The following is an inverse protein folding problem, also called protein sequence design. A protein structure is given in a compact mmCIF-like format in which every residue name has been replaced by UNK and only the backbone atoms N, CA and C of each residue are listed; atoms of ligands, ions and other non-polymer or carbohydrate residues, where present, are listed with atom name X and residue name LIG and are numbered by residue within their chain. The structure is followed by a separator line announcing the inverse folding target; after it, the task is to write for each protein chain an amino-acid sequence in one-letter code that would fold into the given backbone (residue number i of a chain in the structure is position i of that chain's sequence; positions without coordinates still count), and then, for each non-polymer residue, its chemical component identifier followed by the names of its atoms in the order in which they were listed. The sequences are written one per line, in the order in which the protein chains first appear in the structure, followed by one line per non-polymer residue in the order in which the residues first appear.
data_IF_977110596330
#
_entry.id   IF_977110596330
#
_cell.length_a   1.000
_cell.length_b   1.000
_cell.length_c   1.000
_cell.angle_alpha   90.00
_cell.angle_beta   90.00
_cell.angle_gamma   90.00
#
_symmetry.space_group_name_H-M   'P 1'
#
loop_
_entity.id
_entity.type
_entity.pdbx_description
1 polymer ?
#
# COMPACT_ATOMS: atom_id res chain seq x y z
N UNK A 1 20.55 -11.78 -23.71
CA UNK A 1 21.26 -11.92 -22.75
C UNK A 1 21.58 -10.91 -21.76
N UNK A 2 21.25 -10.46 -21.31
CA UNK A 2 21.59 -9.58 -19.77
C UNK A 2 22.82 -10.45 -18.51
N UNK A 3 23.74 -10.25 -18.74
CA UNK A 3 24.62 -10.80 -17.43
C UNK A 3 24.08 -10.70 -16.24
N UNK A 4 22.99 -11.41 -15.64
CA UNK A 4 23.18 -11.24 -14.18
C UNK A 4 24.37 -10.95 -13.06
N UNK A 5 24.99 -9.96 -13.17
CA UNK A 5 25.46 -9.50 -12.76
C UNK A 5 25.24 -10.18 -11.10
N UNK A 6 25.78 -11.30 -10.59
CA UNK A 6 25.93 -11.48 -9.72
C UNK A 6 26.49 -10.81 -8.88
N UNK A 7 25.98 -9.81 -8.08
CA UNK A 7 26.04 -8.70 -7.08
C UNK A 7 27.24 -9.29 -6.34
N UNK A 8 28.23 -8.62 -5.85
CA UNK A 8 29.50 -8.88 -5.22
C UNK A 8 28.96 -9.20 -3.98
N UNK A 9 29.27 -10.73 -3.46
CA UNK A 9 29.20 -11.13 -2.02
C UNK A 9 30.09 -10.31 -1.20
N UNK A 10 30.08 -8.71 -1.14
CA UNK A 10 31.33 -8.28 -0.25
C UNK A 10 31.08 -6.62 -0.08
N UNK A 11 29.67 -6.31 0.84
CA UNK A 11 30.11 -5.09 1.46
C UNK A 11 29.65 -5.05 2.44
N UNK A 12 28.67 -5.49 3.20
CA UNK A 12 27.96 -5.34 4.35
C UNK A 12 27.54 -6.73 5.13
N UNK A 13 28.25 -6.33 6.21
CA UNK A 13 28.90 -7.27 7.10
C UNK A 13 27.35 -7.84 8.09
N UNK A 14 26.58 -6.97 7.87
CA UNK A 14 25.59 -6.71 8.95
C UNK A 14 24.23 -6.93 8.06
N UNK A 15 24.37 -6.96 6.70
CA UNK A 15 22.44 -6.82 5.47
C UNK A 15 22.20 -5.46 5.97
N UNK A 16 22.70 -4.80 6.38
CA UNK A 16 22.75 -2.92 6.49
C UNK A 16 23.25 -2.31 5.50
N UNK A 17 22.55 -1.10 5.24
CA UNK A 17 22.84 -0.06 4.49
C UNK A 17 23.63 0.69 4.91
N UNK A 18 22.47 1.14 6.03
CA UNK A 18 23.30 2.33 6.94
C UNK A 18 24.32 1.75 8.11
N UNK A 19 25.51 2.99 8.03
CA UNK A 19 26.52 3.17 8.80
C UNK A 19 26.05 3.19 9.82
N UNK A 20 25.81 2.12 11.17
CA UNK A 20 24.97 2.29 12.10
C UNK A 20 25.71 3.78 13.29
N UNK A 21 27.33 3.59 13.54
CA UNK A 21 28.02 4.13 13.70
C UNK A 21 28.11 5.98 13.30
N UNK A 22 27.93 6.24 12.03
CA UNK A 22 27.95 7.15 11.58
C UNK A 22 26.64 7.82 11.87
N UNK A 23 25.72 7.11 11.28
CA UNK A 23 23.77 7.27 11.83
C UNK A 23 23.64 7.93 13.21
N UNK A 24 24.30 7.23 14.16
CA UNK A 24 24.32 7.28 15.93
C UNK A 24 25.22 8.53 16.21
N UNK A 25 26.21 8.87 15.54
CA UNK A 25 26.64 10.57 15.59
C UNK A 25 25.75 11.28 15.54
N UNK A 26 25.17 11.13 13.70
CA UNK A 26 24.44 12.43 13.22
C UNK A 26 23.08 12.61 14.04
N UNK A 27 22.48 11.29 14.32
CA UNK A 27 21.79 11.81 15.77
C UNK A 27 21.71 12.00 16.91
N UNK A 28 22.76 11.96 17.58
CA UNK A 28 23.75 12.34 18.85
C UNK A 28 24.12 14.36 18.38
N UNK A 29 24.18 14.12 17.66
CA UNK A 29 24.53 15.72 17.12
C UNK A 29 23.32 16.48 16.86
N UNK A 30 22.48 15.92 16.43
CA UNK A 30 20.93 16.16 16.10
C UNK A 30 20.25 16.67 17.54
N UNK A 31 20.67 15.94 18.60
CA UNK A 31 19.94 16.21 19.94
C UNK A 31 20.94 17.07 20.55
N UNK A 32 22.14 17.09 20.90
CA UNK A 32 23.29 18.34 20.94
C UNK A 32 22.26 19.43 20.58
N UNK A 33 22.37 19.93 19.27
CA UNK A 33 21.74 21.02 18.63
C UNK A 33 20.52 21.28 19.32
N UNK A 34 20.00 20.42 19.92
CA UNK A 34 18.55 21.07 20.49
C UNK A 34 17.16 20.20 19.89
N UNK A 35 17.14 19.30 18.66
CA UNK A 35 16.10 18.50 18.72
C UNK A 35 15.46 17.97 19.58
N UNK A 36 13.95 18.05 19.40
CA UNK A 36 13.26 16.85 20.36
C UNK A 36 13.04 15.71 19.96
N UNK A 37 13.04 15.21 18.70
CA UNK A 37 13.37 13.93 18.10
C UNK A 37 13.74 13.71 16.64
N UNK A 38 14.63 13.16 16.19
CA UNK A 38 15.13 12.68 14.82
C UNK A 38 15.08 11.26 14.14
N UNK A 39 14.87 11.26 12.91
CA UNK A 39 15.01 10.03 12.48
C UNK A 39 15.46 9.64 11.42
N UNK A 40 15.95 8.79 10.59
CA UNK A 40 16.43 8.43 9.76
C UNK A 40 16.35 7.46 9.74
N UNK A 41 15.27 7.32 8.16
CA UNK A 41 14.70 6.17 7.74
C UNK A 41 15.10 5.68 6.13
N UNK A 42 16.09 4.92 6.01
CA UNK A 42 16.27 4.43 4.88
C UNK A 42 15.54 3.48 4.20
N UNK A 43 15.27 3.57 2.80
CA UNK A 43 14.49 2.44 2.03
C UNK A 43 15.28 1.68 0.52
N UNK A 44 15.65 0.94 0.49
CA UNK A 44 16.17 0.16 -0.61
C UNK A 44 14.86 -1.21 -1.64
N UNK A 45 14.06 -0.44 -2.91
CA UNK A 45 13.79 -1.48 -3.54
C UNK A 45 13.91 -2.02 -4.61
N UNK A 46 14.26 -3.64 -4.85
CA UNK A 46 14.59 -3.81 -6.12
C UNK A 46 12.79 -4.13 -6.66
N UNK A 47 12.43 -3.67 -8.14
CA UNK A 47 11.36 -4.06 -8.55
C UNK A 47 12.10 -4.81 -9.85
N UNK A 48 10.96 -5.02 -10.65
CA UNK A 48 10.93 -5.66 -11.74
C UNK A 48 9.67 -5.58 -12.63
N UNK A 49 9.48 -5.07 -13.78
CA UNK A 49 8.68 -4.75 -14.34
C UNK A 49 8.27 -5.40 -15.74
N UNK A 50 7.79 -6.06 -16.52
CA UNK A 50 7.95 -6.61 -17.81
C UNK A 50 6.36 -6.41 -18.49
N UNK A 51 6.07 -5.63 -19.51
CA UNK A 51 4.82 -5.97 -20.31
C UNK A 51 4.60 -6.93 -21.62
N UNK A 52 3.77 -7.35 -21.76
CA UNK A 52 3.40 -7.81 -22.87
C UNK A 52 2.33 -7.29 -23.80
N UNK A 53 1.95 -6.74 -25.45
CA UNK A 53 1.48 -6.57 -26.26
C UNK A 53 1.09 -7.40 -27.33
N UNK A 54 -0.27 -8.07 -27.50
CA UNK A 54 -0.45 -8.74 -28.24
C UNK A 54 0.50 -10.08 -28.21
N UNK A 55 0.78 -10.48 -26.81
CA UNK A 55 1.77 -11.83 -27.10
C UNK A 55 3.36 -11.13 -27.41
N UNK A 56 3.57 -10.17 -27.58
CA UNK A 56 4.86 -9.73 -27.77
C UNK A 56 5.30 -8.59 -26.60
N UNK A 57 6.86 -8.96 -26.10
CA UNK A 57 7.43 -8.19 -24.84
C UNK A 57 7.41 -6.81 -25.56
N UNK A 58 7.19 -5.72 -25.04
CA UNK A 58 7.32 -4.36 -25.09
C UNK A 58 8.30 -4.07 -24.31
N UNK A 59 8.37 -4.58 -23.07
CA UNK A 59 9.56 -3.70 -21.89
C UNK A 59 9.71 -4.81 -20.64
N UNK A 60 10.93 -4.99 -20.59
CA UNK A 60 11.52 -5.56 -19.45
C UNK A 60 12.66 -4.95 -18.39
N UNK A 61 12.12 -3.94 -17.44
CA UNK A 61 12.60 -3.24 -16.81
C UNK A 61 13.31 -3.58 -15.46
N UNK A 62 13.85 -3.52 -15.02
CA UNK A 62 14.72 -4.04 -13.57
C UNK A 62 14.81 -2.92 -13.01
N UNK A 63 14.92 -2.27 -11.69
CA UNK A 63 14.82 -0.84 -11.08
C UNK A 63 16.10 -1.49 -9.76
N UNK A 64 16.59 -0.37 -9.38
CA UNK A 64 16.64 -0.78 -7.96
C UNK A 64 16.87 1.27 -7.55
N UNK A 65 16.06 0.79 -6.24
CA UNK A 65 15.74 2.19 -6.09
C UNK A 65 16.41 2.43 -4.32
N UNK A 66 17.37 3.54 -3.88
CA UNK A 66 17.51 3.70 -2.79
C UNK A 66 16.96 4.96 -2.33
N UNK A 67 16.78 5.07 -1.11
CA UNK A 67 16.34 6.60 -0.69
C UNK A 67 16.07 6.63 0.87
N UNK A 68 16.93 7.82 1.49
CA UNK A 68 17.17 7.88 2.25
C UNK A 68 16.23 9.63 3.19
N UNK A 69 15.51 9.41 4.06
CA UNK A 69 14.59 10.43 4.23
C UNK A 69 15.35 10.81 5.98
N UNK A 70 15.99 11.92 6.85
CA UNK A 70 15.63 12.40 8.08
C UNK A 70 15.22 13.20 8.18
N UNK A 71 14.11 12.90 9.44
CA UNK A 71 12.86 14.05 9.82
C UNK A 71 14.12 14.55 10.80
N UNK A 72 13.29 15.94 11.32
CA UNK A 72 13.88 16.08 12.65
C UNK A 72 12.77 17.19 13.54
N UNK A 73 12.52 16.62 14.69
CA UNK A 73 11.54 17.42 15.18
C UNK A 73 12.13 18.65 16.50
N UNK A 74 12.11 19.82 16.38
CA UNK A 74 12.43 20.92 17.28
C UNK A 74 11.09 21.77 17.37
N UNK A 75 11.20 22.68 18.38
CA UNK A 75 10.07 23.66 18.75
C UNK A 75 8.77 23.01 18.31
N UNK A 76 8.22 21.94 18.46
CA UNK A 76 7.07 20.98 17.80
C UNK A 76 6.68 21.73 16.14
N UNK A 77 7.75 21.33 15.44
CA UNK A 77 7.89 22.11 14.08
C UNK A 77 9.02 20.40 12.82
N UNK A 78 8.37 19.77 12.18
CA UNK A 78 9.37 18.93 11.13
C UNK A 78 10.15 19.86 10.33
N UNK A 79 11.61 19.96 10.13
CA UNK A 79 12.25 19.44 8.87
C UNK A 79 12.56 18.62 8.40
N UNK A 80 12.36 18.08 7.06
CA UNK A 80 12.52 17.14 5.98
C UNK A 80 13.88 17.46 5.77
N UNK A 81 14.68 16.51 5.40
CA UNK A 81 15.65 16.07 4.48
C UNK A 81 15.37 14.74 3.67
N UNK A 82 15.60 14.72 2.18
CA UNK A 82 15.57 13.42 1.92
C UNK A 82 16.49 13.27 0.81
N UNK A 83 17.11 12.58 0.47
CA UNK A 83 18.13 12.20 -0.36
C UNK A 83 18.63 10.45 -0.81
N UNK A 84 19.54 10.68 -2.00
CA UNK A 84 19.37 8.71 -2.49
C UNK A 84 20.87 8.97 -1.75
N UNK A 85 21.91 10.15 -1.60
CA UNK A 85 22.97 9.45 -1.19
C UNK A 85 23.28 9.97 0.02
N UNK A 86 23.02 8.42 0.59
CA UNK A 86 23.33 8.34 2.30
C UNK A 86 24.57 8.50 3.23
N UNK A 87 25.52 8.93 2.24
CA UNK A 87 26.94 9.73 2.81
C UNK A 87 26.31 11.07 3.34
N UNK A 88 25.53 11.72 2.69
CA UNK A 88 25.25 13.03 3.04
C UNK A 88 25.08 12.83 4.11
N UNK A 89 24.12 12.13 4.90
CA UNK A 89 22.92 12.72 5.88
C UNK A 89 23.64 13.46 6.92
N UNK A 90 24.53 12.83 7.51
CA UNK A 90 25.79 13.35 8.62
C UNK A 90 25.63 14.73 8.08
N UNK A 91 26.05 15.28 7.27
CA UNK A 91 26.11 17.27 7.10
C UNK A 91 24.75 17.75 6.85
N UNK A 92 23.83 16.76 7.01
CA UNK A 92 22.59 17.85 6.44
C UNK A 92 22.01 17.77 7.62
N UNK A 93 22.32 17.46 9.13
CA UNK A 93 21.87 17.40 10.35
C UNK A 93 21.28 19.12 10.66
N UNK A 94 22.40 19.68 10.72
CA UNK A 94 22.01 21.38 11.29
C UNK A 94 21.24 22.24 10.20
N UNK A 95 21.56 21.80 8.80
CA UNK A 95 20.72 22.11 8.06
C UNK A 95 19.20 21.99 8.29
N UNK A 96 18.88 21.20 8.34
CA UNK A 96 17.39 19.79 8.99
C UNK A 96 17.23 20.81 9.86
N UNK A 97 17.65 20.98 10.83
CA UNK A 97 17.42 21.12 12.46
C UNK A 97 16.77 22.91 12.14
N UNK A 98 17.68 23.80 11.44
CA UNK A 98 17.54 25.25 11.08
C UNK A 98 15.92 25.34 10.33
N UNK A 99 15.76 24.28 9.34
CA UNK A 99 14.39 24.10 8.58
C UNK A 99 13.36 24.09 9.53
N UNK A 100 13.41 22.97 10.31
CA UNK A 100 12.37 22.67 11.97
C UNK A 100 12.47 23.71 12.71
N UNK A 101 12.98 24.62 13.13
CA UNK A 101 12.90 25.90 13.80
C UNK A 101 12.59 27.07 13.49
N UNK A 102 12.91 26.89 11.91
CA UNK A 102 12.64 28.27 11.05
C UNK A 102 10.78 27.82 10.26
N UNK A 103 10.06 26.84 10.64
CA UNK A 103 9.27 26.76 10.51
C UNK A 103 8.01 26.73 11.78
N UNK A 104 8.74 26.22 12.99
CA UNK A 104 8.01 26.76 13.96
C UNK A 104 7.89 28.24 14.51
N UNK A 105 9.03 28.93 13.85
CA UNK A 105 9.25 30.57 14.17
C UNK A 105 7.90 31.01 13.75
N UNK A 106 7.50 30.41 12.14
CA UNK A 106 6.53 30.85 11.75
C UNK A 106 5.14 30.42 11.84
N UNK A 107 4.78 29.30 13.12
CA UNK A 107 3.65 28.98 13.36
C UNK A 107 2.59 29.66 13.70
N UNK A 108 1.14 29.68 12.69
CA UNK A 108 0.52 30.42 13.66
C UNK A 108 0.09 30.13 15.04
N UNK A 109 -0.15 31.18 15.85
CA UNK A 109 -1.25 31.30 17.01
C UNK A 109 -2.77 29.94 17.21
N UNK A 110 -3.06 29.82 15.89
CA UNK A 110 -4.11 28.88 15.73
C UNK A 110 -3.53 27.68 16.16
N UNK A 111 -2.10 27.15 15.20
CA UNK A 111 -1.63 26.08 15.12
C UNK A 111 -1.15 25.17 16.12
N UNK A 112 -1.19 23.88 16.83
CA UNK A 112 -0.91 23.26 17.72
C UNK A 112 0.73 22.80 17.51
N UNK A 113 1.30 22.90 18.55
CA UNK A 113 3.09 22.33 18.31
C UNK A 113 2.63 21.14 17.81
N UNK A 114 3.38 20.19 16.36
CA UNK A 114 3.52 18.96 16.41
C UNK A 114 3.89 18.19 18.05
N UNK A 115 3.73 17.05 18.69
CA UNK A 115 4.02 15.95 19.37
C UNK A 115 4.01 14.67 18.89
N UNK A 116 4.85 14.01 19.41
CA UNK A 116 4.70 12.34 19.46
C UNK A 116 4.18 11.64 20.51
N UNK A 117 3.43 11.08 20.21
CA UNK A 117 2.89 9.86 21.14
C UNK A 117 4.32 8.91 21.13
N UNK A 118 4.37 8.37 22.58
CA UNK A 118 5.08 7.49 22.76
C UNK A 118 4.88 5.77 22.28
N UNK A 119 6.32 5.47 22.15
CA UNK A 119 5.99 3.94 21.25
C UNK A 119 7.02 3.10 22.06
N UNK A 120 6.87 2.00 22.01
CA UNK A 120 8.08 0.88 22.57
C UNK A 120 9.29 0.94 21.69
N UNK A 121 10.66 1.17 22.26
CA UNK A 121 11.84 1.42 21.93
C UNK A 121 11.86 0.02 21.53
N UNK A 122 12.47 -0.74 20.11
CA UNK A 122 12.90 -1.73 19.86
C UNK A 122 13.89 -1.38 19.09
N UNK A 123 14.88 -3.19 19.19
CA UNK A 123 15.86 -3.30 18.23
C UNK A 123 15.81 -4.65 18.08
N UNK A 124 15.00 -4.81 16.44
CA UNK A 124 15.10 -6.03 16.38
C UNK A 124 15.34 -6.20 14.27
N UNK A 125 15.51 -7.26 13.95
CA UNK A 125 15.33 -7.70 12.32
C UNK A 125 14.36 -8.29 12.15
N UNK A 126 13.36 -8.03 11.24
CA UNK A 126 12.05 -8.73 10.59
C UNK A 126 12.05 -8.97 9.44
N UNK A 127 12.54 -10.19 9.07
CA UNK A 127 12.20 -10.62 7.47
C UNK A 127 11.26 -11.11 7.59
N UNK A 128 10.27 -11.07 6.68
CA UNK A 128 9.06 -11.71 5.80
C UNK A 128 9.43 -12.10 4.82
N UNK A 129 9.63 -13.63 4.61
CA UNK A 129 10.29 -14.51 3.60
C UNK A 129 9.37 -15.06 2.87
N UNK A 130 9.47 -15.23 1.77
CA UNK A 130 8.24 -15.62 0.51
C UNK A 130 8.42 -17.30 0.75
N UNK A 131 7.30 -17.87 0.05
CA UNK A 131 8.25 -19.46 -0.32
C UNK A 131 9.03 -19.54 -1.49
N UNK A 132 8.51 -18.66 -2.47
CA UNK A 132 9.48 -18.77 -3.74
C UNK A 132 10.21 -17.12 -3.95
N UNK A 133 10.96 -16.84 -3.66
CA UNK A 133 11.79 -15.79 -3.40
C UNK A 133 11.61 -15.14 -5.06
N UNK A 134 11.13 -14.16 -5.16
CA UNK A 134 10.51 -13.48 -6.62
C UNK A 134 11.83 -13.16 -7.33
N UNK A 135 12.69 -12.24 -6.96
CA UNK A 135 13.88 -12.32 -7.35
C UNK A 135 14.80 -13.16 -7.68
N UNK A 136 14.66 -14.57 -7.55
CA UNK A 136 15.28 -15.80 -7.98
C UNK A 136 14.25 -16.68 -9.38
N UNK A 137 13.52 -15.50 -9.59
CA UNK A 137 12.37 -15.85 -11.10
C UNK A 137 13.25 -15.32 -12.27
N UNK A 138 13.62 -15.46 -13.17
CA UNK A 138 13.85 -15.68 -14.57
C UNK A 138 12.71 -14.80 -15.60
N UNK A 139 13.72 -14.16 -16.70
CA UNK A 139 12.26 -13.36 -17.10
C UNK A 139 11.55 -14.14 -18.23
N UNK A 140 12.36 -15.57 -19.02
CA UNK A 140 11.31 -16.21 -19.19
C UNK A 140 9.99 -16.64 -18.28
N UNK A 141 10.13 -16.93 -17.08
CA UNK A 141 9.08 -17.39 -16.58
C UNK A 141 8.17 -16.37 -16.39
N UNK A 142 8.81 -15.53 -16.13
CA UNK A 142 7.45 -14.10 -15.92
C UNK A 142 6.70 -13.84 -17.25
N UNK A 143 7.25 -14.06 -18.35
CA UNK A 143 7.15 -14.28 -20.11
C UNK A 143 5.81 -14.99 -20.14
N UNK A 144 6.32 -16.26 -19.83
CA UNK A 144 5.57 -17.54 -19.76
C UNK A 144 4.19 -17.50 -19.09
N UNK A 145 4.29 -17.04 -17.90
CA UNK A 145 2.85 -16.58 -17.44
C UNK A 145 2.28 -15.32 -17.78
N UNK A 146 2.63 -14.30 -18.01
CA UNK A 146 2.14 -13.32 -18.80
C UNK A 146 1.33 -13.68 -20.63
N UNK A 147 2.17 -15.10 -20.76
CA UNK A 147 1.34 -15.19 -22.30
C UNK A 147 0.31 -16.51 -21.88
N UNK A 148 0.32 -17.12 -21.02
CA UNK A 148 -0.81 -17.88 -20.57
C UNK A 148 -1.98 -16.89 -20.08
N UNK A 149 -1.83 -15.84 -20.09
CA UNK A 149 -3.08 -14.94 -19.42
C UNK A 149 -3.30 -14.41 -21.29
N UNK A 150 -2.32 -14.10 -21.61
CA UNK A 150 -2.82 -13.32 -23.37
C UNK A 150 -3.60 -14.77 -24.38
N UNK A 151 -3.29 -15.68 -24.21
CA UNK A 151 -3.37 -16.59 -25.14
C UNK A 151 -4.72 -17.63 -24.80
N UNK A 152 -5.05 -17.13 -24.10
CA UNK A 152 -6.83 -17.32 -23.52
C UNK A 152 -7.03 -16.07 -23.58
N UNK A 153 -6.70 -14.96 -23.29
CA UNK A 153 -7.58 -13.76 -23.51
C UNK A 153 -7.89 -12.95 -25.31
N UNK A 154 -7.54 -13.28 -25.77
CA UNK A 154 -7.39 -13.36 -27.33
C UNK A 154 -8.37 -14.23 -28.11
N UNK A 155 -8.40 -15.09 -27.34
CA UNK A 155 -9.38 -16.36 -27.99
C UNK A 155 -10.27 -16.21 -28.23
N UNK A 156 -10.67 -15.06 -29.15
CA UNK A 156 -12.37 -14.28 -29.73
C UNK A 156 -11.67 -13.29 -30.79
N UNK A 157 -12.19 -13.34 -32.01
CA UNK A 157 -12.70 -12.60 -33.52
C UNK A 157 -12.66 -11.17 -32.80
N UNK A 158 -13.70 -10.65 -31.98
CA UNK A 158 -13.89 -9.36 -31.54
C UNK A 158 -12.78 -8.83 -30.47
N UNK A 159 -11.80 -9.94 -30.09
CA UNK A 159 -11.09 -9.25 -29.39
C UNK A 159 -9.65 -8.36 -30.07
N UNK A 160 -9.34 -6.65 -30.47
CA UNK A 160 -8.47 -6.40 -30.61
C UNK A 160 -7.19 -5.93 -30.31
N UNK A 161 -6.99 -6.26 -28.66
CA UNK A 161 -5.84 -6.14 -28.07
C UNK A 161 -6.02 -6.46 -27.05
N UNK A 162 -4.71 -7.07 -26.66
CA UNK A 162 -4.36 -7.66 -25.36
C UNK A 162 -3.37 -7.05 -24.76
N UNK A 163 -3.17 -6.68 -23.43
CA UNK A 163 -1.68 -6.10 -22.75
C UNK A 163 -2.14 -6.64 -21.19
N UNK A 164 -0.65 -7.66 -20.96
CA UNK A 164 -0.55 -8.62 -19.83
C UNK A 164 0.47 -7.81 -19.46
N UNK A 165 0.66 -7.66 -17.89
CA UNK A 165 1.99 -6.53 -16.75
C UNK A 165 2.33 -7.66 -15.99
N UNK A 166 3.77 -7.94 -15.74
CA UNK A 166 4.35 -8.65 -14.62
C UNK A 166 4.75 -7.15 -13.48
N UNK A 167 4.46 -7.04 -12.03
CA UNK A 167 5.26 -6.46 -11.31
C UNK A 167 6.15 -7.05 -10.35
N UNK A 168 7.12 -6.93 -9.95
CA UNK A 168 7.44 -7.47 -8.69
C UNK A 168 8.41 -6.68 -7.44
N UNK A 169 8.17 -6.83 -6.61
CA UNK A 169 9.29 -5.69 -5.60
C UNK A 169 9.44 -6.44 -4.42
N UNK A 170 11.09 -6.08 -3.82
CA UNK A 170 11.36 -6.32 -2.69
C UNK A 170 11.35 -5.25 -1.64
N UNK A 171 10.95 -4.80 -1.24
CA UNK A 171 10.88 -3.68 -0.02
C UNK A 171 12.34 -4.16 1.14
N UNK A 172 13.02 -3.33 1.27
CA UNK A 172 13.98 -3.27 2.69
C UNK A 172 14.04 -1.95 3.09
N UNK A 173 13.51 -2.00 4.95
CA UNK A 173 13.98 -0.70 5.49
C UNK A 173 14.34 -1.11 6.82
N UNK A 174 15.03 0.31 7.20
CA UNK A 174 16.06 0.23 8.23
C UNK A 174 15.76 2.01 9.13
N UNK A 175 15.48 2.15 10.28
CA UNK A 175 14.86 2.76 10.74
C UNK A 175 15.94 3.27 11.60
N UNK A 176 16.47 4.34 12.48
CA UNK A 176 17.32 4.59 13.60
C UNK A 176 16.74 5.97 13.72
N UNK A 177 16.40 5.72 15.53
CA UNK A 177 16.08 7.13 16.32
C UNK A 177 16.58 7.88 17.03
N UNK A 178 17.01 9.18 17.36
CA UNK A 178 17.18 9.99 18.84
C UNK A 178 16.43 9.00 20.00
N UNK A 179 15.68 8.24 20.42
CA UNK A 179 15.15 7.64 21.16
C UNK A 179 15.81 6.84 21.34
N UNK A 180 16.73 5.41 20.59
CA UNK A 180 17.25 4.40 20.38
C UNK A 180 16.66 3.66 19.76
N UNK A 181 15.41 3.68 18.86
CA UNK A 181 15.04 2.79 17.81
C UNK A 181 15.85 2.54 16.91
N UNK A 182 16.11 1.29 16.51
CA UNK A 182 17.28 0.68 15.64
C UNK A 182 16.88 -0.60 15.00
N UNK A 183 15.91 -0.59 13.72
CA UNK A 183 15.10 -2.19 13.26
C UNK A 183 15.70 -1.76 11.80
N UNK A 184 15.23 -3.02 11.88
CA UNK A 184 15.47 -3.92 9.92
C UNK A 184 14.31 -4.33 9.82
N UNK A 185 13.87 -4.01 8.57
CA UNK A 185 12.11 -4.78 7.98
C UNK A 185 12.78 -5.25 6.52
N UNK A 186 12.01 -6.18 5.94
CA UNK A 186 11.78 -6.54 4.46
C UNK A 186 10.61 -7.33 4.38
N UNK A 187 10.33 -7.23 3.09
CA UNK A 187 9.18 -8.18 2.56
C UNK A 187 8.65 -8.19 1.08
N UNK A 188 7.99 -8.61 0.32
CA UNK A 188 7.78 -8.89 -1.08
C UNK A 188 6.60 -8.61 -1.86
N UNK A 189 5.96 -8.30 -3.09
CA UNK A 189 4.95 -7.93 -3.76
C UNK A 189 4.98 -8.66 -5.30
N UNK A 190 3.96 -9.50 -5.27
CA UNK A 190 4.21 -9.75 -6.41
C UNK A 190 2.57 -9.49 -7.56
N UNK A 191 2.91 -8.83 -8.30
CA UNK A 191 1.38 -8.35 -9.12
C UNK A 191 1.31 -9.14 -10.47
N UNK A 192 0.28 -9.92 -11.54
CA UNK A 192 0.73 -9.91 -12.42
C UNK A 192 -0.95 -9.39 -12.99
N UNK A 193 -0.73 -9.04 -13.75
CA UNK A 193 -2.29 -8.22 -14.59
C UNK A 193 -2.69 -8.20 -15.73
N UNK A 194 -3.72 -8.04 -16.70
CA UNK A 194 -3.78 -8.05 -18.32
C UNK A 194 -4.78 -6.99 -18.08
N UNK A 195 -5.22 -6.79 -19.85
CA UNK A 195 -6.69 -5.73 -20.51
C UNK A 195 -6.64 -5.97 -21.56
N UNK A 196 -7.84 -6.37 -21.71
CA UNK A 196 -8.64 -6.84 -23.19
C UNK A 196 -9.56 -6.09 -23.31
N UNK A 197 -9.39 -5.47 -24.99
CA UNK A 197 -9.61 -4.50 -25.51
C UNK A 197 -10.65 -5.68 -26.50
N UNK A 198 -12.17 -5.39 -26.42
CA UNK A 198 -12.69 -5.82 -27.40
C UNK A 198 -13.27 -4.89 -28.14
N UNK A 199 -13.71 -5.10 -29.34
CA UNK A 199 -14.54 -3.86 -30.25
C UNK A 199 -15.66 -4.53 -30.98
N UNK A 200 -16.44 -4.19 -31.86
CA UNK A 200 -17.59 -4.59 -32.71
C UNK A 200 -18.33 -3.00 -32.97
N UNK A 201 -18.20 -3.22 -34.90
CA UNK A 201 -18.30 -1.86 -35.39
C UNK A 201 -17.60 -0.41 -34.94
N UNK A 202 -18.21 0.57 -34.40
CA UNK A 202 -17.95 1.58 -33.55
C UNK A 202 -17.64 1.32 -31.84
N UNK A 203 -18.04 0.09 -30.99
CA UNK A 203 -18.00 0.19 -29.98
C UNK A 203 -16.54 -0.05 -29.51
N UNK A 204 -16.11 0.20 -28.54
CA UNK A 204 -14.87 -0.13 -28.44
C UNK A 204 -14.77 -0.35 -26.76
N UNK A 205 -14.51 -1.62 -25.78
CA UNK A 205 -14.55 -1.49 -24.50
C UNK A 205 -12.98 -2.30 -24.10
N UNK A 206 -13.07 -2.21 -23.08
CA UNK A 206 -11.62 -2.86 -21.92
C UNK A 206 -12.16 -3.65 -21.10
N UNK A 207 -12.04 -4.32 -20.64
CA UNK A 207 -11.76 -4.84 -19.20
C UNK A 207 -10.40 -4.95 -18.65
N UNK A 208 -10.10 -5.43 -17.12
CA UNK A 208 -8.59 -4.94 -16.67
C UNK A 208 -9.22 -6.29 -15.76
N UNK A 209 -7.94 -6.98 -15.28
CA UNK A 209 -7.40 -8.25 -14.47
C UNK A 209 -6.44 -7.86 -13.76
N UNK A 210 -6.31 -8.41 -12.57
CA UNK A 210 -5.13 -7.98 -11.91
C UNK A 210 -5.14 -9.08 -11.02
N UNK A 211 -4.09 -9.82 -10.12
CA UNK A 211 -3.59 -10.99 -8.82
C UNK A 211 -2.09 -10.78 -8.33
N UNK A 212 -2.55 -10.13 -7.32
CA UNK A 212 -1.08 -9.71 -6.57
C UNK A 212 -1.58 -10.08 -4.93
N UNK A 213 -0.47 -9.93 -4.25
CA UNK A 213 -0.26 -10.24 -2.65
C UNK A 213 1.02 -10.00 -2.55
N UNK A 214 1.69 -9.52 -1.11
CA UNK A 214 2.50 -9.90 -0.29
C UNK A 214 2.64 -11.08 -0.63
N UNK A 215 4.43 -11.51 -0.74
CA UNK A 215 4.71 -12.60 -1.15
C UNK A 215 5.33 -12.83 -2.50
N UNK A 216 5.99 -13.90 -2.67
CA UNK A 216 6.98 -14.57 -4.00
C UNK A 216 5.89 -14.39 -5.31
N UNK A 217 7.09 -15.31 -5.93
CA UNK A 217 5.97 -16.09 -6.75
C UNK A 217 5.15 -17.34 -6.83
N UNK A 218 5.38 -17.87 -5.59
CA UNK A 218 3.73 -18.75 -5.25
C UNK A 218 2.58 -18.16 -4.96
N UNK A 219 2.58 -16.35 -4.88
CA UNK A 219 1.46 -15.40 -4.97
C UNK A 219 0.93 -15.53 -6.64
N UNK A 220 1.64 -15.75 -7.20
CA UNK A 220 0.97 -15.14 -8.55
C UNK A 220 0.82 -17.04 -9.28
N UNK A 221 1.17 -18.02 -8.70
CA UNK A 221 1.18 -19.72 -9.32
C UNK A 221 -0.27 -19.70 -8.37
N UNK A 222 -0.67 -18.96 -7.20
CA UNK A 222 -2.05 -19.56 -6.39
C UNK A 222 -3.02 -19.18 -7.67
N UNK A 223 -2.95 -18.56 -8.51
CA UNK A 223 -3.96 -18.42 -9.61
C UNK A 223 -4.22 -19.27 -11.00
N UNK A 224 -4.85 -19.76 -11.34
CA UNK A 224 -5.22 -20.06 -12.93
C UNK A 224 -5.11 -18.83 -13.28
N UNK A 225 -4.34 -19.05 -14.10
CA UNK A 225 -3.55 -17.75 -15.10
C UNK A 225 -4.56 -17.33 -16.59
N UNK A 226 -4.24 -19.04 -16.66
CA UNK A 226 -5.39 -18.97 -17.88
C UNK A 226 -6.96 -18.73 -17.84
N UNK A 227 -7.87 -19.24 -17.11
CA UNK A 227 -9.01 -19.08 -16.41
C UNK A 227 -8.99 -17.17 -15.86
N UNK A 228 -8.07 -16.81 -15.83
CA UNK A 228 -7.80 -15.45 -15.20
C UNK A 228 -8.07 -14.52 -16.69
N UNK A 229 -7.27 -15.27 -18.00
CA UNK A 229 -7.59 -14.85 -19.33
C UNK A 229 -9.02 -14.81 -20.03
N UNK A 230 -9.41 -16.28 -20.04
CA UNK A 230 -10.56 -16.31 -20.37
C UNK A 230 -11.74 -15.57 -19.69
N UNK A 231 -11.97 -15.27 -17.96
CA UNK A 231 -12.80 -14.89 -17.29
C UNK A 231 -12.73 -13.00 -18.35
N UNK A 232 -11.32 -12.65 -18.41
CA UNK A 232 -11.45 -11.40 -18.87
C UNK A 232 -12.01 -11.19 -20.31
N UNK A 233 -11.76 -12.08 -21.20
CA UNK A 233 -12.20 -12.28 -22.74
C UNK A 233 -13.80 -12.15 -22.40
N UNK A 234 -14.39 -12.94 -21.40
CA UNK A 234 -15.87 -13.16 -21.63
C UNK A 234 -16.32 -11.81 -20.68
N UNK A 235 -15.77 -10.97 -19.82
CA UNK A 235 -16.37 -9.87 -19.20
C UNK A 235 -16.03 -8.85 -20.58
N UNK A 236 -14.84 -8.74 -21.62
CA UNK A 236 -14.86 -7.47 -22.41
C UNK A 236 -15.79 -7.88 -23.61
N UNK A 237 -16.33 -9.02 -23.80
CA UNK A 237 -17.47 -9.31 -24.96
C UNK A 237 -18.91 -9.29 -23.90
N UNK A 238 -19.16 -9.70 -22.94
CA UNK A 238 -20.19 -8.96 -22.00
C UNK A 238 -20.63 -7.43 -22.46
N UNK A 239 -19.53 -7.03 -21.52
CA UNK A 239 -19.34 -5.52 -21.98
C UNK A 239 -19.71 -4.44 -22.98
N UNK A 240 -19.55 -5.24 -24.38
CA UNK A 240 -19.99 -5.10 -26.20
C UNK A 240 -20.86 -5.10 -25.98
N UNK A 241 -21.86 -6.15 -25.36
CA UNK A 241 -23.26 -5.91 -25.54
C UNK A 241 -24.12 -5.27 -24.40
N UNK A 242 -23.17 -4.58 -23.42
CA UNK A 242 -24.07 -4.07 -22.46
C UNK A 242 -24.73 -3.07 -22.87
N UNK A 243 -26.24 -2.88 -22.17
CA UNK A 243 -27.01 -1.74 -22.39
C UNK A 243 -26.89 -0.84 -21.33
N UNK A 244 -26.47 0.67 -21.56
CA UNK A 244 -26.60 1.45 -20.88
C UNK A 244 -27.47 1.37 -19.40
N UNK A 245 -26.98 1.25 -18.27
CA UNK A 245 -27.12 1.57 -16.82
C UNK A 245 -28.49 2.43 -16.24
N UNK A 246 -29.41 1.88 -15.77
CA UNK A 246 -30.35 2.68 -15.25
C UNK A 246 -29.81 4.09 -14.51
N UNK A 247 -30.19 5.28 -14.40
CA UNK A 247 -30.22 6.27 -13.77
C UNK A 247 -30.98 6.27 -12.45
N UNK A 248 -31.07 6.78 -11.33
CA UNK A 248 -31.67 6.65 -10.36
C UNK A 248 -31.17 6.60 -8.81
N UNK A 249 -32.08 6.54 -7.93
CA UNK A 249 -31.46 6.15 -6.40
C UNK A 249 -32.20 4.44 -6.70
N UNK A 250 -31.50 3.43 -6.08
CA UNK A 250 -32.04 2.04 -6.64
C UNK A 250 -31.49 1.12 -5.46
N UNK A 251 -31.87 0.29 -4.82
CA UNK A 251 -30.71 -0.77 -4.24
C UNK A 251 -29.53 -1.21 -5.31
N UNK A 252 -28.64 -1.63 -4.47
CA UNK A 252 -27.59 -2.12 -5.08
C UNK A 252 -26.86 -3.26 -4.24
N UNK A 253 -26.52 -4.28 -5.38
CA UNK A 253 -26.07 -5.35 -4.58
C UNK A 253 -24.73 -5.37 -5.38
N UNK A 254 -23.50 -4.85 -4.85
CA UNK A 254 -22.15 -5.23 -5.10
C UNK A 254 -21.05 -5.97 -4.94
N UNK A 255 -20.58 -6.89 -5.83
CA UNK A 255 -19.58 -7.79 -5.83
C UNK A 255 -18.70 -7.92 -4.64
N UNK A 256 -17.54 -8.40 -3.91
CA UNK A 256 -16.83 -7.96 -3.01
C UNK A 256 -15.69 -7.04 -3.44
N UNK A 257 -15.30 -6.89 -4.47
CA UNK A 257 -14.17 -5.96 -5.61
C UNK A 257 -14.90 -4.52 -5.31
N UNK A 258 -15.87 -4.28 -6.05
CA UNK A 258 -16.59 -2.95 -5.60
C UNK A 258 -16.89 -2.71 -4.39
N UNK A 259 -17.48 -3.72 -3.35
CA UNK A 259 -17.42 -3.78 -1.90
C UNK A 259 -16.28 -3.27 -0.70
N UNK A 260 -15.38 -3.80 -1.82
CA UNK A 260 -13.90 -3.15 -1.15
C UNK A 260 -13.69 -1.77 -1.66
N UNK A 261 -13.47 -1.47 -2.72
CA UNK A 261 -13.06 0.09 -3.10
C UNK A 261 -14.43 0.68 -2.51
N UNK A 262 -15.73 0.79 -2.42
CA UNK A 262 -16.38 1.43 -1.67
C UNK A 262 -16.08 1.56 -0.60
N UNK A 263 -15.82 0.40 0.26
CA UNK A 263 -15.48 0.73 1.69
C UNK A 263 -13.76 1.53 1.78
N UNK A 264 -13.39 1.60 0.88
CA UNK A 264 -11.75 1.97 0.82
C UNK A 264 -12.24 3.74 0.89
N UNK A 265 -13.05 4.29 -0.18
CA UNK A 265 -13.09 5.58 -0.40
C UNK A 265 -14.02 6.45 0.73
N UNK A 266 -15.45 5.23 1.04
CA UNK A 266 -16.38 5.95 1.86
C UNK A 266 -16.13 6.05 3.22
N UNK A 267 -14.99 5.13 3.96
CA UNK A 267 -14.87 5.10 5.34
C UNK A 267 -13.22 5.27 5.28
N UNK A 268 -12.27 4.51 4.33
CA UNK A 268 -11.00 4.40 4.99
C UNK A 268 -10.04 5.54 4.78
N UNK A 269 -10.61 6.45 3.47
CA UNK A 269 -9.62 7.51 3.98
C UNK A 269 -10.46 8.39 4.92
N UNK A 270 -11.19 8.66 5.01
CA UNK A 270 -12.14 9.41 6.09
C UNK A 270 -11.72 8.98 7.64
N UNK A 271 -11.00 7.69 7.36
CA UNK A 271 -10.20 7.29 8.57
C UNK A 271 -9.25 7.59 9.40
N UNK A 272 -8.46 8.31 7.71
CA UNK A 272 -7.02 8.59 8.16
C UNK A 272 -7.34 9.92 9.01
N UNK A 273 -6.76 10.18 10.37
CA UNK A 273 -6.33 10.94 11.41
C UNK A 273 -5.40 12.18 11.12
N UNK A 274 -5.29 12.24 10.00
CA UNK A 274 -4.28 13.36 9.43
C UNK A 274 -5.38 13.94 8.42
N UNK A 275 -6.23 13.67 7.72
CA UNK A 275 -7.26 13.94 7.07
C UNK A 275 -8.45 14.96 8.44
N UNK A 276 -8.26 13.52 9.18
CA UNK A 276 -9.65 14.42 10.39
C UNK A 276 -8.78 15.41 10.65
N UNK A 277 -7.46 15.03 11.49
CA UNK A 277 -6.56 16.78 11.85
C UNK A 277 -6.27 17.71 10.86
N UNK A 278 -6.60 17.71 9.85
CA UNK A 278 -6.40 18.96 8.89
C UNK A 278 -7.88 19.09 8.60
N UNK A 279 -9.36 18.66 9.40
CA UNK A 279 -10.90 18.92 9.07
C UNK A 279 -10.99 18.83 7.80
N UNK A 280 -10.26 17.80 6.86
CA UNK A 280 -11.04 17.43 5.48
C UNK A 280 -12.04 16.04 5.59
N UNK A 281 -11.72 15.05 6.65
CA UNK A 281 -12.67 14.04 6.39
C UNK A 281 -14.09 14.91 7.53
N UNK A 282 -14.93 13.93 7.13
CA UNK A 282 -16.17 14.08 7.53
C UNK A 282 -17.01 13.16 9.03
N UNK A 283 -15.38 12.84 9.31
CA UNK A 283 -15.62 11.78 10.39
C UNK A 283 -15.26 12.37 11.76
N UNK A 284 -14.50 13.93 11.62
CA UNK A 284 -14.55 14.95 12.62
C UNK A 284 -15.13 14.72 13.70
N UNK A 285 -14.96 13.98 15.10
CA UNK A 285 -15.62 14.30 16.34
C UNK A 285 -16.57 13.13 16.23
N UNK A 286 -16.38 12.16 15.48
CA UNK A 286 -17.18 10.77 15.51
C UNK A 286 -16.40 9.79 16.38
N UNK A 287 -16.18 9.90 16.72
CA UNK A 287 -15.20 8.83 17.44
C UNK A 287 -16.15 8.07 18.66
N UNK A 288 -16.61 6.58 18.54
CA UNK A 288 -17.48 5.95 19.64
C UNK A 288 -18.96 6.54 19.18
N UNK A 289 -19.04 6.76 18.05
CA UNK A 289 -20.68 7.46 16.95
C UNK A 289 -21.42 6.55 16.40
N UNK A 290 -22.55 5.87 16.11
CA UNK A 290 -23.18 4.95 15.07
C UNK A 290 -22.63 5.97 13.47
N UNK A 291 -22.21 5.37 12.80
CA UNK A 291 -22.35 5.89 11.87
C UNK A 291 -22.52 4.92 10.68
N UNK A 292 -22.86 4.13 10.97
CA UNK A 292 -23.16 3.01 9.61
C UNK A 292 -24.17 1.57 10.66
N UNK A 293 -24.92 0.98 9.60
CA UNK A 293 -25.65 -0.07 9.93
C UNK A 293 -25.02 -1.23 10.53
N UNK A 294 -26.02 -1.38 11.68
CA UNK A 294 -25.72 -2.27 12.92
C UNK A 294 -24.58 -3.73 12.40
N UNK A 295 -24.96 -4.02 10.94
CA UNK A 295 -24.17 -5.48 10.64
C UNK A 295 -23.59 -5.40 10.27
N UNK A 296 -22.51 -4.02 9.73
CA UNK A 296 -21.28 -3.71 9.51
C UNK A 296 -20.40 -3.45 10.63
N UNK A 297 -18.96 -4.27 9.88
CA UNK A 297 -18.17 -4.15 10.64
C UNK A 297 -16.92 -4.33 10.12
N UNK A 298 -15.62 -2.78 9.70
CA UNK A 298 -14.84 -3.05 8.73
C UNK A 298 -13.19 -2.98 10.09
N UNK A 299 -12.49 -3.81 9.46
CA UNK A 299 -11.34 -3.62 10.05
C UNK A 299 -10.80 -3.32 8.88
N UNK A 300 -9.17 -3.18 8.96
CA UNK A 300 -7.54 -2.56 8.48
C UNK A 300 -6.89 -3.47 9.33
N UNK A 301 -6.32 -4.22 8.13
CA UNK A 301 -5.39 -5.31 9.21
C UNK A 301 -4.51 -5.63 8.20
N UNK A 302 -2.56 -4.44 8.46
CA UNK A 302 -1.74 -5.18 7.74
C UNK A 302 -1.07 -6.58 8.22
N UNK A 303 -1.46 -7.38 9.40
CA UNK A 303 -0.95 -8.70 9.29
C UNK A 303 -1.59 -9.61 8.39
N UNK A 304 -2.40 -9.74 7.52
CA UNK A 304 -3.06 -10.70 6.53
C UNK A 304 -2.37 -10.84 5.77
N UNK A 305 -1.01 -12.02 5.88
CA UNK A 305 -0.48 -12.65 4.62
C UNK A 305 -1.12 -12.90 3.84
N UNK A 306 -0.23 -12.17 2.55
CA UNK A 306 -0.62 -12.68 1.36
C UNK A 306 -1.54 -11.40 0.73
N UNK A 307 -2.43 -10.67 1.61
CA UNK A 307 -2.88 -9.43 0.93
C UNK A 307 -1.81 -8.25 0.82
N UNK A 308 -1.97 -7.62 -0.28
CA UNK A 308 -1.47 -6.51 -0.91
C UNK A 308 -0.94 -5.34 -0.06
N UNK A 309 -1.23 -4.81 0.53
CA UNK A 309 -1.77 -3.89 1.97
C UNK A 309 -0.71 -4.69 2.97
N UNK A 310 -0.84 -5.66 3.12
CA UNK A 310 0.82 -5.88 4.10
C UNK A 310 1.83 -5.10 4.67
N UNK A 311 2.42 -5.37 5.85
CA UNK A 311 3.96 -4.67 6.04
C UNK A 311 3.99 -5.08 7.56
N UNK A 312 5.26 -5.62 8.36
CA UNK A 312 5.35 -6.48 9.39
C UNK A 312 5.36 -4.94 10.47
N UNK A 313 6.08 -3.92 9.74
CA UNK A 313 7.05 -2.60 10.77
C UNK A 313 5.65 -0.91 9.58
N UNK A 314 5.08 -0.41 10.56
CA UNK A 314 4.86 1.05 9.71
C UNK A 314 6.38 1.92 9.45
N UNK A 315 6.38 2.51 9.06
CA UNK A 315 7.23 3.86 8.34
C UNK A 315 7.83 4.21 9.59
N UNK A 316 7.22 4.47 11.01
CA UNK A 316 7.61 5.32 12.00
C UNK A 316 7.98 4.46 13.22
N UNK A 317 8.20 2.66 12.46
CA UNK A 317 9.29 1.77 13.71
C UNK A 317 8.23 0.83 14.40
N UNK A 318 6.60 1.20 14.26
CA UNK A 318 5.47 0.89 15.08
C UNK A 318 5.37 -0.49 14.49
N UNK A 319 4.97 -1.99 15.62
CA UNK A 319 4.47 -2.78 15.23
C UNK A 319 3.13 -2.83 14.49
N UNK A 320 2.57 -3.36 13.75
CA UNK A 320 1.68 -3.62 12.82
C UNK A 320 0.24 -4.45 13.99
N UNK A 321 -0.82 -3.74 13.64
CA UNK A 321 -1.89 -5.21 14.62
C UNK A 321 -2.96 -4.67 13.25
N UNK A 322 -4.11 -5.54 13.90
CA UNK A 322 -5.64 -5.61 13.10
C UNK A 322 -5.95 -4.06 14.25
N UNK A 323 -6.88 -3.28 12.94
CA UNK A 323 -7.67 -2.15 13.59
C UNK A 323 -9.16 -1.67 13.16
N UNK A 324 -10.45 -2.16 14.32
CA UNK A 324 -11.23 -2.18 14.15
C UNK A 324 -11.75 -0.93 13.96
N UNK A 325 -12.46 -0.61 12.50
CA UNK A 325 -12.62 1.12 12.47
C UNK A 325 -13.78 0.56 12.65
N UNK A 326 -14.36 0.07 11.94
CA UNK A 326 -16.16 -0.06 12.62
C UNK A 326 -16.46 -1.15 13.43
N UNK A 327 -16.92 -1.41 14.30
CA UNK A 327 -17.50 -2.56 14.92
C UNK A 327 -19.54 -2.41 14.95
N UNK A 328 -19.84 -3.25 14.63
CA UNK A 328 -21.65 -3.24 14.24
C UNK A 328 -21.95 -1.66 14.12
N UNK A 329 -21.47 -0.89 12.91
CA UNK A 329 -22.09 0.06 12.45
C UNK A 329 -21.64 1.58 13.44
N UNK A 330 -20.93 1.11 14.87
CA UNK A 330 -19.93 2.15 15.54
C UNK A 330 -18.67 2.43 15.59
N UNK A 331 -18.31 3.38 14.65
CA UNK A 331 -16.76 4.25 14.95
C UNK A 331 -15.84 4.31 15.83
N UNK A 332 -15.20 3.12 16.13
CA UNK A 332 -14.28 2.70 16.87
C UNK A 332 -13.09 3.19 17.02
N UNK A 333 -11.99 3.17 15.69
CA UNK A 333 -10.89 3.47 15.84
C UNK A 333 -10.31 4.59 14.60
N UNK A 334 -9.81 5.68 14.57
CA UNK A 334 -8.89 5.79 13.19
C UNK A 334 -7.81 5.29 12.72
N UNK A 335 -7.71 5.36 11.81
CA UNK A 335 -6.06 4.96 11.30
C UNK A 335 -5.22 6.02 11.96
N UNK A 336 -4.06 5.74 12.39
CA UNK A 336 -3.02 7.02 13.00
C UNK A 336 -1.77 6.44 12.95
N UNK A 337 -0.82 7.98 13.17
CA UNK A 337 0.46 7.55 13.21
C UNK A 337 1.12 8.47 14.49
N UNK A 338 2.30 8.05 14.78
CA UNK A 338 2.63 8.89 16.48
C UNK A 338 2.10 10.71 16.32
N UNK A 339 2.31 11.04 15.49
CA UNK A 339 2.31 12.64 15.62
C UNK A 339 0.34 12.80 15.40
N UNK A 340 -0.68 12.33 15.17
CA UNK A 340 -1.86 12.18 14.93
C UNK A 340 -2.83 11.63 16.37
N UNK A 341 -1.59 10.57 16.41
CA UNK A 341 -2.07 9.51 17.66
C UNK A 341 -2.07 10.93 19.28
N UNK A 342 -0.89 11.23 19.20
CA UNK A 342 -0.65 12.41 20.03
C UNK A 342 -1.87 13.56 20.52
N UNK A 343 -2.07 14.24 18.86
CA UNK A 343 -3.06 15.32 18.77
C UNK A 343 -4.05 15.35 19.86
N UNK A 344 -4.53 13.12 19.10
CA UNK A 344 -6.22 13.13 19.61
C UNK A 344 -6.02 12.52 20.93
N UNK A 345 -5.50 12.18 21.86
CA UNK A 345 -5.17 11.60 23.10
C UNK A 345 -5.15 9.88 22.63
N UNK A 346 -4.60 9.47 21.44
CA UNK A 346 -4.52 7.76 21.44
C UNK A 346 -3.57 6.96 21.13
N UNK A 347 -3.44 5.82 21.32
CA UNK A 347 -2.72 4.93 20.92
C UNK A 347 -1.75 5.24 19.31
N UNK A 348 -0.74 4.91 19.05
CA UNK A 348 -0.40 4.19 17.77
C UNK A 348 -0.80 3.21 17.69
N UNK A 349 -1.16 2.76 16.15
CA UNK A 349 -1.83 1.91 15.67
C UNK A 349 -1.32 0.96 14.80
N UNK A 350 -0.12 2.08 14.39
CA UNK A 350 0.58 1.65 12.83
C UNK A 350 0.44 1.82 11.40
N UNK A 351 -0.30 3.04 11.59
CA UNK A 351 -0.84 3.47 10.36
C UNK A 351 0.07 4.36 9.53
N UNK A 352 1.64 4.45 10.12
CA UNK A 352 2.06 5.42 9.09
C UNK A 352 2.94 4.74 8.49
N UNK A 353 2.64 5.18 6.67
CA UNK A 353 3.36 4.68 5.66
C UNK A 353 3.95 6.03 4.41
N UNK A 354 4.93 5.39 4.05
CA UNK A 354 5.73 6.19 3.26
C UNK A 354 5.05 5.63 1.78
N UNK A 355 5.45 6.34 0.81
CA UNK A 355 5.54 6.15 -0.54
C UNK A 355 6.79 5.26 -1.06
N UNK A 356 7.95 5.74 -0.57
CA UNK A 356 9.30 5.22 -0.94
C UNK A 356 10.61 5.94 -0.05
N UNK A 357 11.59 5.84 -0.07
CA UNK A 357 12.92 6.31 1.01
C UNK A 357 13.00 7.66 0.50
N UNK A 358 12.33 8.09 -0.36
CA UNK A 358 12.06 9.73 -0.34
C UNK A 358 11.42 11.00 0.30
N UNK A 359 9.95 10.37 0.55
CA UNK A 359 9.00 10.56 1.25
C UNK A 359 8.95 10.71 3.22
N UNK A 360 8.28 11.11 3.63
CA UNK A 360 7.91 11.29 5.03
C UNK A 360 6.70 9.89 4.86
N UNK A 361 6.45 9.63 6.16
CA UNK A 361 5.02 8.83 6.51
C UNK A 361 4.26 9.71 6.61
N UNK A 362 2.66 9.23 6.42
CA UNK A 362 1.52 9.84 6.52
C UNK A 362 0.87 8.65 7.32
N UNK A 363 -0.86 9.54 7.46
CA UNK A 363 -1.64 8.31 7.66
C UNK A 363 -2.51 7.51 6.44
N UNK A 364 -2.14 5.88 6.42
CA UNK A 364 -2.49 5.23 5.47
C UNK A 364 -3.06 4.15 5.96
N UNK A 365 -4.23 3.67 5.23
CA UNK A 365 -4.53 2.24 5.12
C UNK A 365 -3.83 0.72 4.89
N UNK A 366 -4.22 -0.06 5.15
CA UNK A 366 -3.48 -1.41 5.27
C UNK A 366 -4.01 -2.36 3.88
N UNK A 367 -4.91 -3.32 4.73
CA UNK A 367 -6.07 -4.63 4.17
C UNK A 367 -7.40 -3.97 4.76
N UNK A 368 -8.03 -2.76 3.82
CA UNK A 368 -9.30 -2.27 4.72
C UNK A 368 -10.40 -3.27 3.79
N UNK A 369 -11.03 -4.01 5.27
CA UNK A 369 -11.94 -4.97 4.52
C UNK A 369 -13.46 -5.43 5.47
N UNK A 370 -14.45 -5.27 4.88
CA UNK A 370 -15.89 -5.61 5.25
C UNK A 370 -15.84 -7.01 5.96
N UNK A 371 -16.10 -7.01 7.06
CA UNK A 371 -16.05 -8.80 7.58
C UNK A 371 -17.74 -9.23 7.14
N UNK A 372 -17.85 -10.56 6.60
CA UNK A 372 -18.56 -11.10 5.77
C UNK A 372 -19.76 -11.34 6.74
N UNK A 373 -20.94 -11.32 6.28
CA UNK A 373 -22.33 -11.38 6.80
C UNK A 373 -22.76 -12.83 7.16
N UNK A 374 -23.81 -12.88 7.61
CA UNK A 374 -24.40 -14.28 7.99
C UNK A 374 -24.68 -15.05 6.68
N UNK A 375 -25.39 -14.24 5.85
CA UNK A 375 -25.64 -15.03 3.96
C UNK A 375 -24.95 -15.77 3.89
N UNK A 376 -24.98 -16.79 3.55
CA UNK A 376 -24.08 -18.44 3.19
C UNK A 376 -23.78 -18.13 1.28
N UNK A 377 -24.48 -17.31 0.35
CA UNK A 377 -23.85 -17.08 -0.90
C UNK A 377 -25.01 -15.74 -1.27
N UNK A 378 -24.69 -15.32 -2.54
CA UNK A 378 -25.25 -14.35 -3.15
C UNK A 378 -26.49 -14.45 -3.57
N UNK A 379 -26.94 -15.73 -3.57
CA UNK A 379 -28.51 -16.07 -4.52
C UNK A 379 -29.10 -15.99 -2.91
N UNK A 380 -28.84 -15.88 -1.58
CA UNK A 380 -29.62 -15.97 -0.43
C UNK A 380 -30.11 -14.26 -0.28
N UNK A 381 -29.13 -13.72 -0.42
CA UNK A 381 -28.81 -12.25 -0.32
C UNK A 381 -29.92 -11.84 -1.45
N UNK A 382 -29.73 -12.25 -2.73
CA UNK A 382 -30.60 -11.83 -3.71
C UNK A 382 -31.91 -12.03 -3.35
N UNK A 383 -32.43 -13.36 -2.76
CA UNK A 383 -34.01 -13.88 -2.58
C UNK A 383 -34.14 -13.03 -1.58
N UNK A 384 -33.75 -12.08 -0.57
CA UNK A 384 -34.22 -11.22 0.76
C UNK A 384 -34.21 -9.99 0.26
N UNK A 385 -33.62 -9.55 -0.84
CA UNK A 385 -34.09 -8.43 -1.98
C UNK A 385 -35.49 -8.53 -2.54
N UNK A 386 -36.24 -8.20 -1.46
CA UNK A 386 -37.79 -8.34 -2.14
C UNK A 386 -38.26 -7.05 -3.07
N UNK A 387 -37.29 -6.50 -3.52
CA UNK A 387 -37.72 -4.91 -4.57
C UNK A 387 -35.94 -5.17 -5.33
N UNK A 388 -36.88 -4.91 -6.54
CA UNK A 388 -35.59 -5.13 -8.16
C UNK A 388 -34.81 -4.17 -7.78
N UNK A 389 -33.47 -4.92 -7.86
CA UNK A 389 -31.82 -4.43 -7.24
C UNK A 389 -31.19 -4.35 -8.53
N UNK A 390 -30.27 -3.54 -8.90
CA UNK A 390 -28.96 -3.49 -9.43
C UNK A 390 -27.96 -4.41 -8.88
N UNK A 391 -27.19 -5.09 -9.78
CA UNK A 391 -26.87 -5.49 -9.59
C UNK A 391 -25.27 -5.39 -10.51
N UNK A 392 -24.42 -4.85 -9.49
CA UNK A 392 -22.91 -4.29 -10.36
C UNK A 392 -21.78 -4.96 -9.91
N UNK A 393 -21.17 -5.26 -10.44
CA UNK A 393 -19.72 -6.41 -10.44
C UNK A 393 -18.97 -5.78 -11.21
N UNK A 394 -17.84 -5.66 -10.40
CA UNK A 394 -16.36 -5.46 -10.85
C UNK A 394 -15.73 -6.35 -11.51
N UNK A 395 -16.21 -7.77 -11.03
CA UNK A 395 -15.69 -9.13 -11.85
C UNK A 395 -17.02 -9.63 -12.49
N UNK A 396 -16.87 -9.01 -14.23
CA UNK A 396 -17.99 -9.37 -14.73
C UNK A 396 -18.06 -11.05 -15.60
N UNK A 397 -17.62 -11.47 -14.88
CA UNK A 397 -17.37 -13.06 -15.18
C UNK A 397 -18.56 -13.75 -14.50
N UNK A 398 -19.18 -14.09 -13.94
CA UNK A 398 -20.74 -14.56 -12.91
C UNK A 398 -21.80 -13.96 -13.62
#
# INVERSE_FOLDING_TARGET
MVVATRQSDSMFSSGRLLDEDKINKALNNASELGAEYAEIRLVSQTTNTASLKDGKLERAIPGEEIGVTMRILADGAWGVHSTSDISSIPEQVESTLRLAKAVAARRSSSQLPVGLAEVPIIEDVTHWRSVKDVRDTDLDTRIEMMLAIDNEAKDHENIVSTSTGWSDEHIHTELMTTEGMNRVWSFQRSLINGMVTAREGSDVVSYRMRHGGEGGLEVIESCDLGEMGRNARISALRLLKAERAPSGKMPLVADRDLTGVYIHEALGHPCEADLVAAGDSCLEGRLGQTIGSEICTVVDDPTMRGGYGCYPVDDEGVNTRPKNLIVNGVLTEYLNHRETAHRYDLDPNGGARAQDGLHHPLVRMSNTVIQGGTHKDLDELIEESNSGFTLAVAEAAR
#
